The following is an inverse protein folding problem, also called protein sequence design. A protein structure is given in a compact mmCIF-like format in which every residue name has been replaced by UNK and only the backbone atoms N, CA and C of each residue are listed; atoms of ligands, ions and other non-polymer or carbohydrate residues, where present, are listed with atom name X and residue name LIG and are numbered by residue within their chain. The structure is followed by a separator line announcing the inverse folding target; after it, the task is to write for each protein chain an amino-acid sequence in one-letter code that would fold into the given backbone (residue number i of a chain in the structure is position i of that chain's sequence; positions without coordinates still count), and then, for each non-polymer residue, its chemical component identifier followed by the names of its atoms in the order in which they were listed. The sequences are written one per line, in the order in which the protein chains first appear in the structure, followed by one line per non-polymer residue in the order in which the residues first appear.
data_IF_667547056276
#
_entry.id   IF_667547056276
#
_cell.length_a   1.000
_cell.length_b   1.000
_cell.length_c   1.000
_cell.angle_alpha   90.00
_cell.angle_beta   90.00
_cell.angle_gamma   90.00
#
_symmetry.space_group_name_H-M   'P 1'
#
loop_
_entity.id
_entity.type
_entity.pdbx_description
1 polymer ?
#
# COMPACT_ATOMS: atom_id res chain seq x y z
N UNK A 1 -6.32 14.60 6.40
CA UNK A 1 -5.98 13.79 5.05
C UNK A 1 -6.19 12.31 5.46
N UNK A 2 -6.11 11.79 4.41
CA UNK A 2 -5.48 10.42 4.26
C UNK A 2 -4.55 9.98 3.55
N UNK A 3 -3.39 9.68 3.59
CA UNK A 3 -2.31 8.92 2.64
C UNK A 3 -2.84 7.65 2.40
N UNK A 4 -2.62 6.60 1.03
CA UNK A 4 -2.33 5.64 0.40
C UNK A 4 -1.22 5.21 0.20
N UNK A 5 -0.43 4.52 0.31
CA UNK A 5 0.73 3.55 -0.13
C UNK A 5 0.43 2.45 -0.87
N UNK A 6 1.23 2.03 -1.99
CA UNK A 6 1.03 0.49 -2.03
C UNK A 6 1.85 -0.38 -1.20
N UNK A 7 1.27 -1.29 -1.77
CA UNK A 7 2.51 -2.71 -0.36
C UNK A 7 3.73 -2.83 -1.29
N UNK A 8 4.23 -3.89 -0.03
CA UNK A 8 5.52 -4.59 -0.93
C UNK A 8 5.77 -6.08 -1.00
N UNK A 9 6.76 -6.76 -2.11
CA UNK A 9 6.71 -8.00 -2.20
C UNK A 9 7.59 -8.72 -0.93
N UNK A 10 8.00 -8.02 -0.93
CA UNK A 10 9.11 -8.28 0.25
C UNK A 10 8.38 -8.36 1.64
N UNK A 11 8.27 -9.05 2.46
CA UNK A 11 8.00 -9.22 3.73
C UNK A 11 8.63 -9.93 5.28
N UNK A 12 8.75 -9.29 6.06
CA UNK A 12 9.74 -9.66 6.72
C UNK A 12 8.52 -9.72 8.59
N UNK A 13 9.06 -10.75 9.13
CA UNK A 13 8.49 -11.66 9.88
C UNK A 13 8.98 -11.51 11.20
N UNK A 14 10.29 -11.00 11.08
CA UNK A 14 11.04 -10.90 12.87
C UNK A 14 10.08 -10.08 13.53
N UNK A 15 10.49 -10.22 15.02
CA UNK A 15 9.25 -9.81 16.18
C UNK A 15 9.61 -8.55 15.93
N UNK A 16 8.09 -7.89 16.49
CA UNK A 16 8.41 -6.52 16.16
C UNK A 16 8.45 -5.54 17.46
N UNK A 17 8.45 -4.36 17.43
CA UNK A 17 9.49 -3.71 19.25
C UNK A 17 7.61 -3.36 19.29
N UNK A 18 6.94 -3.17 18.55
CA UNK A 18 5.43 -2.14 19.05
C UNK A 18 4.40 -3.54 18.94
N UNK A 19 4.07 -4.30 19.62
CA UNK A 19 2.85 -5.13 20.29
C UNK A 19 1.48 -4.27 20.06
N UNK A 20 0.96 -3.36 19.66
CA UNK A 20 -0.52 -3.36 19.32
C UNK A 20 -0.64 -3.52 18.23
N UNK A 21 -1.97 -4.25 17.04
CA UNK A 21 -2.57 -4.71 16.51
C UNK A 21 -3.92 -4.38 16.27
N UNK A 22 -4.49 -4.88 15.02
CA UNK A 22 -5.40 -4.31 14.75
C UNK A 22 -6.30 -5.83 13.14
N UNK A 23 -7.67 -6.06 13.09
CA UNK A 23 -7.79 -7.12 12.26
C UNK A 23 -8.13 -6.32 10.82
N UNK A 24 -7.80 -7.09 9.50
CA UNK A 24 -8.49 -6.25 8.05
C UNK A 24 -9.43 -6.48 8.34
N UNK A 25 -10.30 -5.17 7.58
CA UNK A 25 -11.58 -5.17 7.54
C UNK A 25 -12.54 -6.41 6.70
N UNK A 26 -11.62 -6.69 5.54
CA UNK A 26 -12.44 -7.49 4.36
C UNK A 26 -11.90 -9.02 4.16
N UNK A 27 -12.41 -9.42 6.02
CA UNK A 27 -12.44 -10.82 6.28
C UNK A 27 -12.85 -11.64 5.47
N UNK A 28 -14.11 -11.54 4.76
CA UNK A 28 -14.91 -12.62 3.63
C UNK A 28 -14.34 -12.73 2.28
N UNK A 29 -13.99 -11.30 1.54
CA UNK A 29 -13.22 -11.44 0.64
C UNK A 29 -12.00 -11.93 0.87
N UNK A 30 -10.89 -11.39 1.72
CA UNK A 30 -9.25 -12.66 1.95
C UNK A 30 -10.18 -13.97 1.96
N UNK A 31 -11.23 -14.68 2.58
CA UNK A 31 -11.43 -15.79 2.66
C UNK A 31 -11.48 -16.77 1.40
N UNK A 32 -12.37 -15.79 0.48
CA UNK A 32 -12.65 -16.15 -0.90
C UNK A 32 -11.31 -16.02 -1.76
N UNK A 33 -10.82 -15.35 -1.83
CA UNK A 33 -9.32 -14.94 -2.48
C UNK A 33 -8.33 -16.02 -2.42
N UNK A 34 -8.11 -16.24 -0.83
CA UNK A 34 -7.46 -17.03 -0.49
C UNK A 34 -7.79 -18.77 -1.12
N UNK A 35 -8.58 -19.25 -0.67
CA UNK A 35 -9.62 -20.40 -1.45
C UNK A 35 -9.32 -20.71 -2.88
N UNK A 36 -9.00 -19.65 -3.87
CA UNK A 36 -9.15 -19.56 -4.98
C UNK A 36 -7.52 -19.55 -5.35
N UNK A 37 -6.82 -19.40 -4.31
CA UNK A 37 -5.02 -19.14 -4.45
C UNK A 37 -4.50 -20.53 -3.65
N UNK A 38 -5.43 -21.43 -3.17
CA UNK A 38 -5.01 -22.29 -2.13
C UNK A 38 -5.05 -23.66 -3.34
N UNK A 39 -5.95 -23.41 -4.58
CA UNK A 39 -6.23 -24.32 -5.64
C UNK A 39 -5.17 -24.25 -6.60
N UNK A 40 -4.39 -23.41 -6.45
CA UNK A 40 -3.40 -23.27 -8.09
C UNK A 40 -1.74 -23.95 -7.17
N UNK A 41 -1.24 -24.63 -7.91
CA UNK A 41 0.46 -25.51 -7.83
C UNK A 41 1.47 -24.11 -7.77
N UNK A 42 2.10 -24.58 -7.83
CA UNK A 42 3.77 -23.52 -7.96
C UNK A 42 3.70 -23.18 -9.70
N UNK A 43 3.61 -24.58 -10.19
CA UNK A 43 3.63 -23.93 -12.19
C UNK A 43 2.35 -23.00 -12.56
N UNK A 44 0.77 -22.79 -11.94
CA UNK A 44 0.30 -22.30 -12.10
C UNK A 44 0.56 -20.91 -11.67
N UNK A 45 1.09 -20.59 -10.53
CA UNK A 45 1.46 -19.47 -9.67
C UNK A 45 2.39 -18.79 -10.48
N UNK A 46 3.61 -19.41 -10.69
CA UNK A 46 4.37 -18.75 -11.86
C UNK A 46 4.35 -18.14 -12.58
N UNK A 47 3.23 -19.04 -13.65
CA UNK A 47 2.83 -18.42 -14.50
C UNK A 47 1.79 -17.13 -14.45
N UNK A 48 0.88 -17.36 -13.67
CA UNK A 48 -0.16 -16.05 -13.08
C UNK A 48 0.25 -14.97 -12.64
N UNK A 49 1.94 -15.18 -11.76
CA UNK A 49 2.60 -13.99 -11.17
C UNK A 49 3.61 -13.37 -11.95
N UNK A 50 3.62 -14.28 -12.93
CA UNK A 50 5.21 -13.47 -13.66
C UNK A 50 6.30 -13.55 -12.37
N UNK A 51 6.31 -15.04 -11.88
CA UNK A 51 7.86 -15.65 -11.03
C UNK A 51 8.63 -16.33 -11.50
N UNK A 52 9.89 -16.72 -10.58
CA UNK A 52 10.33 -17.83 -10.19
C UNK A 52 9.87 -19.00 -9.63
N UNK A 53 10.29 -20.16 -10.32
CA UNK A 53 9.79 -21.82 -9.37
C UNK A 53 9.78 -21.61 -7.88
N UNK A 54 10.92 -21.19 -7.41
CA UNK A 54 10.98 -21.21 -6.31
C UNK A 54 10.25 -20.01 -5.29
N UNK A 55 10.03 -19.07 -6.35
CA UNK A 55 8.90 -18.30 -5.64
C UNK A 55 7.16 -17.97 -5.41
N UNK A 56 7.14 -19.50 -6.90
CA UNK A 56 5.91 -19.75 -7.11
C UNK A 56 5.68 -21.09 -5.92
N UNK A 57 7.06 -21.67 -5.92
CA UNK A 57 6.65 -22.64 -4.73
C UNK A 57 6.43 -22.08 -2.97
N UNK A 58 7.64 -21.64 -2.85
CA UNK A 58 7.02 -20.67 -1.52
C UNK A 58 5.50 -19.80 -1.47
N UNK A 59 5.06 -19.39 -2.64
CA UNK A 59 3.58 -18.98 -2.28
C UNK A 59 2.48 -19.96 -2.33
N UNK A 60 2.55 -21.39 -3.29
CA UNK A 60 1.82 -22.21 -3.22
C UNK A 60 1.83 -22.67 -1.24
N UNK A 61 3.21 -22.86 -0.57
CA UNK A 61 2.94 -23.30 0.61
C UNK A 61 2.51 -22.39 1.64
N UNK A 62 2.78 -20.31 1.22
CA UNK A 62 2.40 -19.72 2.30
C UNK A 62 0.55 -19.86 1.94
N UNK A 63 -0.18 -20.12 0.85
CA UNK A 63 -1.46 -20.68 0.65
C UNK A 63 -1.51 -21.73 1.24
N UNK A 64 -1.12 -22.28 1.51
CA UNK A 64 -1.54 -24.18 1.69
C UNK A 64 -1.76 -23.76 3.30
N UNK A 65 -0.77 -23.52 4.19
CA UNK A 65 -0.60 -22.96 5.73
C UNK A 65 -1.27 -21.85 6.40
N UNK A 66 -2.35 -20.77 5.02
CA UNK A 66 -2.87 -19.84 5.49
C UNK A 66 -3.79 -20.07 5.95
N UNK A 67 -4.12 -19.28 7.73
CA UNK A 67 -5.23 -19.73 8.77
C UNK A 67 -6.11 -18.71 8.64
N UNK A 68 -7.27 -19.24 9.15
CA UNK A 68 -8.23 -18.14 8.59
C UNK A 68 -8.31 -17.17 10.00
N UNK A 69 -7.96 -17.34 11.30
CA UNK A 69 -7.10 -16.23 12.71
C UNK A 69 -6.46 -16.14 12.43
N UNK A 70 -5.95 -14.80 12.76
CA UNK A 70 -4.91 -14.00 12.49
C UNK A 70 -4.37 -14.00 14.09
N UNK A 71 -2.87 -13.71 14.44
CA UNK A 71 -2.74 -13.83 15.81
C UNK A 71 -1.04 -13.81 15.87
N UNK A 72 -0.20 -13.25 16.46
CA UNK A 72 1.20 -12.66 16.49
C UNK A 72 2.24 -13.79 16.36
N UNK A 73 1.36 -15.19 16.29
CA UNK A 73 2.51 -16.36 16.00
C UNK A 73 2.18 -16.45 14.60
N UNK A 74 1.49 -16.33 13.62
CA UNK A 74 1.19 -16.24 12.45
C UNK A 74 1.19 -15.20 11.45
N UNK A 75 1.03 -13.70 12.09
CA UNK A 75 1.09 -12.73 11.30
C UNK A 75 1.72 -11.58 11.97
N UNK A 76 1.90 -10.73 11.14
CA UNK A 76 2.53 -9.28 11.59
C UNK A 76 1.96 -8.25 11.14
N UNK A 77 1.74 -6.60 12.05
CA UNK A 77 1.11 -5.59 11.36
C UNK A 77 2.20 -5.44 10.45
N UNK A 78 1.03 -4.65 9.26
CA UNK A 78 1.10 -4.82 8.10
C UNK A 78 2.21 -3.29 7.70
N UNK A 79 2.33 -1.93 8.23
CA UNK A 79 2.97 -1.22 8.43
C UNK A 79 4.72 -1.77 8.79
N UNK A 80 4.57 -3.00 9.76
CA UNK A 80 6.19 -3.66 10.07
C UNK A 80 6.64 -4.59 9.44
N UNK A 81 5.39 -5.04 8.57
CA UNK A 81 6.05 -6.58 7.94
C UNK A 81 6.32 -6.20 6.40
N UNK A 82 5.82 -5.01 6.05
CA UNK A 82 6.20 -4.80 4.96
C UNK A 82 7.65 -4.19 4.48
N UNK A 83 8.46 -4.40 3.61
CA UNK A 83 9.92 -4.43 2.92
C UNK A 83 10.13 -4.50 2.05
N UNK A 84 10.88 -2.67 1.43
CA UNK A 84 10.92 -2.55 0.29
C UNK A 84 11.03 -1.07 -0.35
N UNK A 85 11.19 -0.81 -1.36
CA UNK A 85 11.84 0.63 -1.78
C UNK A 85 11.25 1.75 -0.88
N UNK A 86 9.52 1.85 -0.96
CA UNK A 86 8.88 2.80 -0.04
C UNK A 86 8.93 2.64 1.70
N UNK A 87 8.97 1.28 1.86
CA UNK A 87 9.53 0.76 3.24
C UNK A 87 10.11 0.98 4.31
N UNK A 88 11.94 1.31 2.93
CA UNK A 88 13.17 1.54 3.64
C UNK A 88 13.03 3.26 4.34
N UNK A 89 11.96 3.75 3.87
CA UNK A 89 12.08 4.99 3.68
C UNK A 89 11.16 5.24 4.91
N UNK A 90 10.42 4.22 5.42
CA UNK A 90 9.39 4.96 6.47
C UNK A 90 10.12 4.58 7.54
N UNK A 91 10.53 5.09 8.82
CA UNK A 91 11.66 4.42 9.63
C UNK A 91 10.78 4.45 11.06
N UNK A 92 9.99 2.96 10.95
CA UNK A 92 8.49 2.41 11.56
C UNK A 92 9.38 1.74 13.08
N UNK A 93 10.61 1.55 12.92
CA UNK A 93 11.01 1.32 13.78
C UNK A 93 11.53 2.00 14.85
N UNK A 94 12.16 3.73 14.80
CA UNK A 94 11.57 4.71 15.54
C UNK A 94 10.52 5.08 16.08
N UNK A 95 9.08 4.97 15.71
CA UNK A 95 7.81 5.50 15.93
C UNK A 95 7.62 5.08 17.13
N UNK A 96 7.32 6.35 18.16
CA UNK A 96 6.57 6.29 19.30
C UNK A 96 5.23 5.71 19.17
N UNK A 97 4.40 5.32 20.40
CA UNK A 97 3.06 5.02 20.39
C UNK A 97 1.96 5.94 19.89
N UNK A 98 2.37 7.65 19.50
CA UNK A 98 1.82 8.24 19.25
C UNK A 98 1.42 8.62 17.47
N UNK A 99 3.40 7.86 17.12
CA UNK A 99 3.28 7.85 15.85
C UNK A 99 2.27 6.96 14.92
N UNK A 100 2.26 5.86 15.82
CA UNK A 100 1.50 4.53 14.94
C UNK A 100 0.14 5.04 15.04
N UNK A 101 -0.08 5.28 16.63
CA UNK A 101 -2.12 5.74 16.57
C UNK A 101 -2.16 7.00 15.45
N UNK A 102 -1.28 7.63 15.20
CA UNK A 102 -1.55 8.98 13.94
C UNK A 102 -1.38 7.99 12.31
N UNK A 103 -0.42 7.17 12.25
CA UNK A 103 -0.44 6.49 11.29
C UNK A 103 -1.35 5.74 10.88
N UNK A 104 -2.24 5.04 12.06
CA UNK A 104 -3.56 3.93 11.67
C UNK A 104 -4.99 5.08 11.73
N UNK A 105 -4.66 6.00 12.00
CA UNK A 105 -5.43 6.96 11.47
C UNK A 105 -5.98 7.42 10.06
N UNK A 106 -4.38 8.24 9.67
CA UNK A 106 -3.95 8.93 8.86
C UNK A 106 -3.59 7.82 7.28
N UNK A 107 -2.93 6.79 7.48
CA UNK A 107 -2.23 5.93 6.24
C UNK A 107 -3.17 4.99 6.19
N UNK A 108 -3.81 4.22 4.63
CA UNK A 108 -3.63 3.36 4.51
C UNK A 108 -3.24 2.49 3.42
N UNK A 109 -2.82 1.14 3.08
CA UNK A 109 -1.55 0.60 2.17
C UNK A 109 -2.91 -0.20 1.73
N UNK A 110 -3.04 0.22 0.45
CA UNK A 110 -3.91 -0.88 -0.81
C UNK A 110 -2.81 -2.38 -0.83
N UNK A 111 -4.01 -3.30 -1.21
CA UNK A 111 -3.34 -4.64 -1.17
C UNK A 111 -4.27 -5.78 -1.97
N UNK A 112 -3.86 -6.37 -3.25
CA UNK A 112 -4.62 -7.22 -4.06
C UNK A 112 -5.24 -8.43 -2.69
N UNK A 113 -4.78 -8.68 -2.18
CA UNK A 113 -5.66 -9.69 -1.37
C UNK A 113 -6.72 -8.60 -0.21
N UNK A 114 -5.86 -8.01 0.60
CA UNK A 114 -6.52 -7.73 1.77
C UNK A 114 -7.36 -6.61 1.45
N UNK A 115 -7.24 -5.45 0.07
CA UNK A 115 -8.10 -4.55 -0.66
C UNK A 115 -7.63 -3.02 -0.06
N UNK A 116 -7.43 -2.95 1.57
CA UNK A 116 -7.15 -1.66 2.13
C UNK A 116 -6.78 -2.45 3.64
N UNK A 117 -5.71 -1.87 3.99
CA UNK A 117 -5.45 -2.16 5.30
C UNK A 117 -4.45 -0.71 6.37
N UNK A 118 -5.11 -0.83 7.43
CA UNK A 118 -4.23 -0.12 8.37
C UNK A 118 -3.18 -0.30 8.75
N UNK A 119 -2.54 0.12 9.19
CA UNK A 119 -0.95 0.54 9.51
C UNK A 119 -0.86 -0.87 10.43
N UNK A 120 -1.68 -1.06 11.59
CA UNK A 120 -1.64 -2.31 12.72
C UNK A 120 -2.35 -3.43 12.32
N UNK A 121 -2.89 -3.53 10.93
CA UNK A 121 -3.60 -4.96 10.49
C UNK A 121 -2.62 -5.85 10.47
N UNK A 122 -2.94 -7.02 11.27
CA UNK A 122 -2.59 -8.43 11.16
C UNK A 122 -2.35 -8.96 9.62
N UNK A 123 -1.39 -8.96 8.96
CA UNK A 123 -1.23 -9.70 7.88
C UNK A 123 -0.65 -11.20 7.76
N UNK A 124 -0.84 -12.29 7.48
CA UNK A 124 -0.67 -13.00 6.86
C UNK A 124 0.73 -13.79 5.70
N UNK A 125 1.89 -14.16 5.83
CA UNK A 125 2.86 -14.03 4.30
C UNK A 125 1.62 -14.47 2.85
N UNK A 126 2.05 -13.68 2.01
CA UNK A 126 1.16 -13.82 1.17
C UNK A 126 1.87 -13.10 -0.39
N UNK A 127 1.64 -13.77 -1.47
CA UNK A 127 1.88 -12.83 -3.18
C UNK A 127 0.44 -12.40 -3.88
N UNK A 128 0.43 -11.22 -3.49
CA UNK A 128 -0.79 -10.94 -4.71
C UNK A 128 -0.72 -9.56 -5.19
N UNK A 129 -0.10 -9.40 -5.83
CA UNK A 129 -0.09 -8.01 -6.67
C UNK A 129 -1.35 -7.44 -7.58
N UNK A 130 -1.31 -6.14 -7.37
CA UNK A 130 -3.09 -5.67 -7.53
C UNK A 130 -2.90 -5.87 -9.06
N UNK A 131 -2.11 -6.08 -10.09
CA UNK A 131 -2.23 -6.03 -11.47
C UNK A 131 -2.62 -7.85 -12.01
N UNK A 132 -2.65 -8.58 -10.40
CA UNK A 132 -2.54 -9.99 -11.21
C UNK A 132 -3.82 -10.32 -12.12
N UNK A 133 -3.86 -11.01 -13.37
CA UNK A 133 -5.28 -11.62 -13.58
C UNK A 133 -5.66 -12.82 -13.30
N UNK A 134 -6.23 -12.32 -11.73
CA UNK A 134 -6.89 -13.46 -11.10
C UNK A 134 -8.37 -13.73 -11.70
N UNK A 135 -8.74 -14.87 -12.24
CA UNK A 135 -10.10 -14.62 -12.47
C UNK A 135 -10.78 -15.56 -11.22
N UNK A 136 -12.30 -14.85 -10.63
CA UNK A 136 -12.76 -15.19 -9.89
C UNK A 136 -14.40 -15.36 -10.04
N UNK A 137 -15.27 -16.28 -9.52
CA UNK A 137 -16.87 -15.84 -9.58
C UNK A 137 -17.17 -14.17 -9.72
N UNK A 138 -16.55 -13.13 -9.45
CA UNK A 138 -16.42 -11.88 -8.78
C UNK A 138 -16.14 -10.98 -10.30
N UNK A 139 -15.18 -11.60 -11.20
CA UNK A 139 -14.79 -10.87 -12.48
C UNK A 139 -13.39 -11.33 -12.63
N UNK A 140 -12.81 -11.08 -13.55
CA UNK A 140 -11.74 -11.61 -14.38
C UNK A 140 -10.21 -10.93 -14.07
N UNK A 141 -10.58 -10.01 -13.04
CA UNK A 141 -9.08 -9.52 -12.47
C UNK A 141 -9.51 -9.25 -10.90
N UNK A 142 -8.22 -8.43 -10.39
CA UNK A 142 -8.68 -8.25 -9.33
C UNK A 142 -9.23 -6.64 -9.26
N UNK A 143 -9.06 -5.79 -10.16
CA UNK A 143 -9.87 -4.74 -10.35
C UNK A 143 -11.62 -4.71 -10.42
N UNK A 144 -11.67 -5.40 -11.24
CA UNK A 144 -13.41 -6.30 -11.06
C UNK A 144 -13.79 -6.79 -9.93
N UNK A 145 -13.01 -7.98 -9.27
CA UNK A 145 -12.90 -8.39 -8.26
C UNK A 145 -13.69 -7.24 -6.56
N UNK A 146 -12.46 -6.42 -7.21
CA UNK A 146 -12.84 -5.36 -5.62
C UNK A 146 -13.70 -3.93 -6.29
N UNK A 147 -13.94 -3.96 -7.39
CA UNK A 147 -15.46 -2.44 -7.70
C UNK A 147 -14.78 -1.41 -6.91
N UNK A 148 -16.13 -1.45 -6.45
CA UNK A 148 -16.39 -0.02 -5.78
C UNK A 148 -15.82 -0.20 -4.17
N UNK A 149 -15.67 -1.69 -3.36
CA UNK A 149 -15.46 -1.81 -2.06
C UNK A 149 -14.34 -0.83 -1.65
N UNK A 150 -13.50 -1.00 -2.33
CA UNK A 150 -12.38 -0.16 -1.52
C UNK A 150 -12.45 1.62 -1.37
N UNK A 151 -13.21 1.77 -2.71
CA UNK A 151 -13.58 3.65 -2.40
C UNK A 151 -14.63 3.43 -0.96
N UNK A 152 -15.38 2.93 -1.39
CA UNK A 152 -16.65 2.74 -0.34
C UNK A 152 -15.68 2.26 1.44
N UNK A 153 -14.75 1.92 1.65
CA UNK A 153 -14.02 1.79 3.09
C UNK A 153 -13.05 3.20 3.28
N UNK A 154 -12.32 3.44 1.88
CA UNK A 154 -12.02 4.76 2.27
C UNK A 154 -12.87 6.06 2.23
N UNK A 155 -14.28 5.94 1.96
CA UNK A 155 -14.71 7.17 2.62
C UNK A 155 -15.36 7.53 3.92
N UNK A 156 -15.36 5.74 4.02
CA UNK A 156 -15.58 5.96 5.86
C UNK A 156 -14.24 6.28 6.54
N UNK A 157 -13.16 5.93 6.13
CA UNK A 157 -12.75 6.25 7.14
C UNK A 157 -12.02 7.69 7.06
N UNK A 158 -11.96 8.06 5.53
CA UNK A 158 -11.68 9.49 4.97
C UNK A 158 -12.52 11.12 5.51
N UNK A 159 -13.88 10.50 5.92
CA UNK A 159 -14.84 11.42 5.94
C UNK A 159 -14.71 13.03 5.41
N UNK A 160 -14.61 12.52 3.75
CA UNK A 160 -14.39 13.15 3.00
C UNK A 160 -13.30 14.56 3.35
N UNK A 161 -12.53 14.04 3.91
CA UNK A 161 -10.56 14.81 4.10
C UNK A 161 -10.33 14.90 2.66
N UNK A 162 -9.40 15.35 2.44
CA UNK A 162 -8.54 14.67 1.23
C UNK A 162 -7.45 13.55 1.65
N UNK A 163 -7.33 13.45 -0.11
CA UNK A 163 -6.64 11.96 -0.18
C UNK A 163 -5.25 12.52 -0.77
N UNK A 164 -4.26 11.76 0.12
CA UNK A 164 -2.88 11.84 -0.94
C UNK A 164 -2.63 10.35 -1.55
N UNK A 165 -2.26 10.45 -2.34
CA UNK A 165 -1.95 9.51 -3.35
C UNK A 165 -0.76 8.93 -3.53
N UNK A 166 0.22 8.82 -3.04
CA UNK A 166 1.33 7.99 -2.95
C UNK A 166 1.40 6.57 -3.53
N UNK A 167 0.75 5.90 -3.82
CA UNK A 167 0.50 4.35 -4.05
C UNK A 167 0.72 4.26 -5.48
N UNK A 168 1.25 3.49 -6.19
CA UNK A 168 1.62 3.43 -7.97
C UNK A 168 0.10 3.19 -8.52
N UNK A 169 0.09 3.85 -9.81
CA UNK A 169 -0.52 3.24 -10.56
C UNK A 169 -1.58 2.19 -10.64
N UNK A 170 -0.53 1.12 -10.29
CA UNK A 170 -1.16 -0.61 -10.48
C UNK A 170 -1.81 -0.42 -9.21
N UNK A 171 -1.97 0.16 -7.58
CA UNK A 171 -2.59 -0.43 -6.60
C UNK A 171 -3.75 1.09 -6.85
N UNK A 172 -3.35 2.19 -6.94
CA UNK A 172 -4.74 3.15 -6.92
C UNK A 172 -5.93 2.84 -8.08
N UNK A 173 -5.62 2.30 -9.06
CA UNK A 173 -6.36 1.76 -10.00
C UNK A 173 -7.79 0.98 -9.73
N UNK A 174 -7.42 0.56 -8.27
CA UNK A 174 -8.06 -0.43 -7.34
C UNK A 174 -9.27 0.48 -7.14
N UNK A 175 -9.28 1.78 -6.50
CA UNK A 175 -9.93 2.44 -6.48
C UNK A 175 -10.66 3.37 -7.49
N UNK A 176 -11.97 2.80 -7.14
CA UNK A 176 -13.80 3.54 -7.93
C UNK A 176 -13.47 5.01 -7.74
N UNK A 177 -13.07 5.63 -8.41
CA UNK A 177 -13.28 7.58 -8.51
C UNK A 177 -14.41 7.87 -8.44
N UNK A 178 -15.33 7.01 -9.14
CA UNK A 178 -16.79 7.74 -9.45
C UNK A 178 -17.50 7.22 -8.11
N UNK A 179 -17.23 6.01 -7.47
CA UNK A 179 -17.58 5.89 -5.99
C UNK A 179 -16.96 6.98 -4.61
N UNK A 180 -15.78 6.94 -5.07
CA UNK A 180 -14.82 7.93 -4.01
C UNK A 180 -15.44 9.57 -3.98
N UNK A 181 -16.07 9.81 -2.74
CA UNK A 181 -16.11 11.34 -2.49
C UNK A 181 -15.23 12.02 -2.16
N UNK A 182 -14.05 11.63 -1.70
CA UNK A 182 -12.81 12.82 -1.13
C UNK A 182 -12.55 13.27 -2.47
N UNK A 183 -11.49 14.23 -2.69
CA UNK A 183 -10.19 14.75 -3.24
C UNK A 183 -9.52 13.95 -3.45
N UNK A 184 -8.86 14.13 -4.06
CA UNK A 184 -7.46 13.24 -4.33
C UNK A 184 -6.67 14.07 -5.04
N UNK A 185 -5.24 13.88 -4.51
CA UNK A 185 -4.01 15.03 -4.81
C UNK A 185 -3.02 13.49 -4.88
N UNK A 186 -2.84 13.36 -5.81
CA UNK A 186 -1.07 12.78 -6.45
C UNK A 186 -0.55 13.36 -6.43
N UNK A 187 0.79 12.37 -5.93
CA UNK A 187 2.07 13.32 -5.69
C UNK A 187 3.11 12.50 -6.57
N UNK A 188 3.94 13.74 -7.61
CA UNK A 188 4.32 12.78 -8.46
C UNK A 188 6.17 13.49 -7.42
N UNK A 189 7.01 12.21 -7.96
CA UNK A 189 8.33 12.50 -7.62
C UNK A 189 9.07 12.86 -9.07
N UNK A 190 10.02 13.68 -9.59
CA UNK A 190 10.84 13.20 -10.69
C UNK A 190 12.15 13.97 -10.71
N UNK A 191 13.01 12.88 -11.13
CA UNK A 191 14.75 13.67 -11.18
C UNK A 191 14.88 14.33 -12.56
N UNK A 192 15.96 15.18 -12.46
CA UNK A 192 16.09 16.14 -13.54
C UNK A 192 17.42 14.63 -13.87
N UNK A 193 17.13 14.37 -15.86
CA UNK A 193 18.07 13.08 -16.38
C UNK A 193 17.89 13.59 -17.49
N UNK A 194 18.81 13.56 -18.55
CA UNK A 194 18.47 13.65 -19.69
C UNK A 194 17.42 14.88 -20.68
N UNK A 195 18.03 15.78 -19.96
CA UNK A 195 17.45 17.61 -20.39
C UNK A 195 16.10 17.78 -19.73
N UNK A 196 15.53 16.14 -19.09
CA UNK A 196 14.22 16.71 -18.51
C UNK A 196 13.70 15.85 -17.28
N UNK A 197 12.44 16.43 -16.57
CA UNK A 197 12.31 16.06 -15.56
C UNK A 197 11.48 14.37 -15.82
N UNK A 198 12.10 13.43 -15.35
CA UNK A 198 11.50 12.46 -15.22
C UNK A 198 11.35 11.15 -13.90
N UNK A 199 10.51 10.54 -13.82
CA UNK A 199 10.29 9.63 -12.98
C UNK A 199 11.19 8.24 -12.93
N UNK A 200 11.91 8.61 -12.08
CA UNK A 200 12.68 7.05 -12.01
C UNK A 200 12.21 6.46 -10.54
N UNK A 201 11.97 5.06 -11.07
CA UNK A 201 10.98 4.55 -10.29
C UNK A 201 11.34 3.95 -9.31
N UNK A 202 12.75 3.79 -9.16
CA UNK A 202 13.60 3.71 -7.54
C UNK A 202 13.65 4.54 -6.95
N UNK A 203 14.25 5.68 -7.17
CA UNK A 203 13.58 7.02 -6.45
C UNK A 203 12.46 7.46 -6.07
N UNK A 204 11.43 6.91 -6.67
CA UNK A 204 10.17 7.46 -6.85
C UNK A 204 9.23 6.81 -5.70
N UNK A 205 10.05 5.46 -5.60
CA UNK A 205 9.12 5.03 -4.33
C UNK A 205 9.87 5.57 -2.98
N UNK A 206 11.37 5.64 -2.94
CA UNK A 206 12.14 6.21 -2.00
C UNK A 206 11.17 7.10 -1.26
N UNK A 207 11.05 7.99 -2.11
CA UNK A 207 10.15 9.25 -1.80
C UNK A 207 8.92 9.82 -1.73
N UNK A 208 8.53 8.69 -2.17
CA UNK A 208 6.80 8.14 -1.37
C UNK A 208 6.92 7.63 0.16
N UNK A 209 7.67 6.78 0.29
CA UNK A 209 8.23 6.60 1.43
C UNK A 209 8.70 7.35 2.58
N UNK A 210 9.21 8.84 2.60
CA UNK A 210 10.24 9.34 3.35
C UNK A 210 8.75 10.57 3.02
N UNK A 211 7.86 11.06 2.49
CA UNK A 211 6.90 11.72 2.27
C UNK A 211 5.67 11.18 3.59
N UNK A 212 5.22 9.39 3.14
CA UNK A 212 4.91 9.36 4.48
C UNK A 212 5.42 9.44 5.82
N UNK A 213 6.40 9.35 5.89
CA UNK A 213 7.35 9.00 7.24
C UNK A 213 6.99 10.86 7.67
N UNK A 214 8.03 11.93 7.06
CA UNK A 214 7.50 13.03 6.73
C UNK A 214 5.99 13.71 7.35
N UNK A 215 5.14 12.97 6.89
CA UNK A 215 3.11 13.12 6.84
C UNK A 215 3.34 12.97 8.56
N UNK A 216 4.01 11.56 9.03
CA UNK A 216 3.48 10.70 10.40
C UNK A 216 4.31 11.16 11.42
N UNK A 217 5.66 11.19 11.54
CA UNK A 217 6.37 12.07 12.36
C UNK A 217 6.00 13.60 12.63
N UNK A 218 5.11 14.34 11.56
CA UNK A 218 5.10 15.96 11.85
C UNK A 218 3.58 15.94 12.39
N UNK A 219 3.03 14.50 11.95
CA UNK A 219 1.52 14.50 12.28
C UNK A 219 0.57 15.30 11.25
N UNK A 220 1.31 15.94 10.24
CA UNK A 220 0.37 16.32 9.13
C UNK A 220 -1.07 16.03 8.95
N UNK A 221 -2.12 16.68 9.27
CA UNK A 221 -3.63 16.54 8.63
C UNK A 221 -3.71 17.34 7.54
N UNK A 222 -3.52 18.62 7.32
CA UNK A 222 -3.37 19.13 6.03
C UNK A 222 -2.64 19.25 5.12
N UNK A 223 -2.88 19.15 3.66
CA UNK A 223 -2.60 18.41 2.69
C UNK A 223 -1.09 19.36 2.17
N UNK A 224 -1.34 20.88 2.07
CA UNK A 224 -0.56 22.27 2.05
C UNK A 224 0.40 21.59 2.56
N UNK A 225 0.46 21.15 4.03
CA UNK A 225 2.07 21.12 4.81
C UNK A 225 2.73 20.23 4.04
N UNK A 226 2.25 19.61 3.25
CA UNK A 226 3.54 18.75 2.28
C UNK A 226 3.82 19.28 1.29
N UNK A 227 3.74 20.53 0.86
CA UNK A 227 4.61 21.18 0.08
C UNK A 227 6.06 21.66 0.60
N UNK A 228 6.05 21.29 1.92
CA UNK A 228 7.26 22.01 3.07
C UNK A 228 8.40 20.21 2.56
N UNK A 229 7.92 19.59 2.32
CA UNK A 229 8.99 18.43 2.46
C UNK A 229 10.22 18.76 1.28
N UNK A 230 11.48 18.27 2.05
CA UNK A 230 12.35 19.16 1.69
C UNK A 230 13.32 17.50 1.51
N UNK A 231 13.20 16.18 1.85
CA UNK A 231 14.10 15.52 2.10
C UNK A 231 14.75 14.90 1.07
N UNK A 232 16.55 14.44 1.04
CA UNK A 232 17.03 14.25 -0.48
C UNK A 232 17.12 15.10 -1.20
N UNK A 233 16.58 16.36 -1.44
CA UNK A 233 16.94 17.23 -2.33
C UNK A 233 15.73 17.65 -2.62
N UNK A 234 14.31 16.75 -2.63
CA UNK A 234 13.23 17.07 -3.32
C UNK A 234 12.49 18.33 -2.80
N UNK A 235 11.62 19.17 -3.57
CA UNK A 235 11.26 20.00 -3.52
C UNK A 235 9.72 20.25 -3.88
N UNK A 236 8.84 20.91 -3.55
CA UNK A 236 7.43 20.98 -4.12
C UNK A 236 7.85 21.97 -5.54
N UNK A 237 7.71 21.69 -6.92
CA UNK A 237 7.46 22.46 -8.22
C UNK A 237 6.44 23.20 -8.12
N UNK A 238 6.27 24.50 -8.18
CA UNK A 238 4.35 24.91 -8.48
C UNK A 238 4.35 24.70 -10.22
N UNK A 239 5.35 25.60 -10.90
CA UNK A 239 5.45 25.30 -12.47
C UNK A 239 4.59 23.81 -13.03
N UNK A 240 5.01 22.40 -12.59
CA UNK A 240 5.08 21.14 -12.91
C UNK A 240 3.77 20.55 -12.26
N UNK A 241 3.42 21.84 -11.46
CA UNK A 241 1.76 21.01 -10.47
C UNK A 241 0.46 21.41 -10.80
N UNK A 242 -0.34 20.86 -10.64
CA UNK A 242 -2.20 21.70 -10.84
C UNK A 242 -3.12 21.08 -9.06
N UNK A 243 -3.94 21.69 -9.46
CA UNK A 243 -4.91 21.20 -8.31
C UNK A 243 -4.91 19.96 -7.70
N UNK A 244 -4.60 18.65 -8.63
CA UNK A 244 -5.02 17.12 -8.44
C UNK A 244 -3.70 16.60 -8.62
N UNK A 245 -2.55 16.65 -9.08
CA UNK A 245 -1.27 16.75 -9.39
C UNK A 245 0.03 17.34 -8.81
N UNK A 246 0.38 17.34 -7.97
CA UNK A 246 1.48 17.84 -6.93
C UNK A 246 2.58 17.14 -7.75
N UNK A 247 3.62 18.25 -8.50
CA UNK A 247 5.17 17.52 -8.57
C UNK A 247 6.36 17.57 -7.35
N UNK A 248 7.03 17.17 -7.38
CA UNK A 248 8.08 16.92 -6.40
C UNK A 248 9.59 16.77 -6.84
N UNK A 249 10.29 17.86 -7.16
CA UNK A 249 11.51 17.40 -8.29
C UNK A 249 12.85 17.46 -7.96
N UNK A 250 13.84 16.95 -8.12
CA UNK A 250 15.44 17.03 -7.58
C UNK A 250 15.83 16.57 -8.75
#
# INVERSE_FOLDING_TARGET
MLILISPAKTLDYSNPHYQEFTHPDFTNDIKTLVQVMKKKKAQDLAELMHISENLAELNEKRYKTFQKEFNPDNSKQALLAFKGDVYTKIDVDSYSKEEFEFAQKHLRILSGLYGLLKPLDLIQPYRLEMGTRLETKKGKNLYEYWGSKIAKAINEVAKDQTIINLASQEYFKAVDLKALKSKVITIHFKEFKNDSYQIIGLFAKQARGMMTDFAIKNKITDPEMLKTFQQEGYEYSEPFSSAEEWVFVR
#
